data_IF_019325339135
#
_entry.id   IF_019325339135
#
_cell.length_a   1.000
_cell.length_b   1.000
_cell.length_c   1.000
_cell.angle_alpha   90.00
_cell.angle_beta   90.00
_cell.angle_gamma   90.00
#
_symmetry.space_group_name_H-M   'P 1'
#
loop_
_entity.id
_entity.type
_entity.pdbx_description
1 polymer ?
#
# COMPACT_ATOMS: atom_id res chain seq x y z
N UNK A 1 -13.25 -22.09 -43.16
CA UNK A 1 -13.30 -20.47 -42.77
C UNK A 1 -14.08 -19.80 -41.71
N UNK A 2 -15.25 -20.99 -41.04
CA UNK A 2 -16.11 -20.79 -39.88
C UNK A 2 -14.73 -21.16 -38.73
N UNK A 3 -14.32 -22.34 -38.69
CA UNK A 3 -13.48 -22.33 -37.61
C UNK A 3 -12.45 -21.71 -37.18
N UNK A 4 -11.88 -20.65 -38.34
CA UNK A 4 -10.41 -19.70 -38.20
C UNK A 4 -11.10 -18.53 -37.62
N UNK A 5 -12.17 -17.94 -37.82
CA UNK A 5 -13.41 -17.09 -37.26
C UNK A 5 -13.42 -17.27 -35.95
N UNK A 6 -14.01 -18.46 -35.47
CA UNK A 6 -14.42 -18.67 -34.11
C UNK A 6 -13.04 -18.84 -33.04
N UNK A 7 -11.78 -19.19 -33.61
CA UNK A 7 -10.40 -18.73 -33.24
C UNK A 7 -10.30 -17.37 -32.95
N UNK A 8 -10.08 -16.56 -34.09
CA UNK A 8 -10.41 -15.14 -33.73
C UNK A 8 -10.95 -14.60 -32.65
N UNK A 9 -12.19 -15.00 -32.49
CA UNK A 9 -13.28 -14.54 -31.46
C UNK A 9 -13.16 -15.06 -30.10
N UNK A 10 -12.70 -16.13 -29.70
CA UNK A 10 -12.04 -17.00 -28.68
C UNK A 10 -10.94 -15.97 -28.25
N UNK A 11 -9.65 -15.91 -29.13
CA UNK A 11 -8.68 -14.81 -28.68
C UNK A 11 -8.95 -13.86 -28.31
N UNK A 12 -9.63 -12.65 -28.57
CA UNK A 12 -10.54 -11.74 -28.30
C UNK A 12 -11.33 -12.01 -26.84
N UNK A 13 -11.98 -13.02 -27.07
CA UNK A 13 -12.60 -13.22 -25.25
C UNK A 13 -11.50 -13.37 -24.46
N UNK A 14 -10.57 -14.21 -24.49
CA UNK A 14 -9.38 -14.65 -23.23
C UNK A 14 -8.78 -13.35 -22.96
N UNK A 15 -9.01 -12.68 -24.25
CA UNK A 15 -8.14 -10.89 -23.66
C UNK A 15 -8.61 -10.13 -22.93
N UNK A 16 -10.17 -10.25 -23.64
CA UNK A 16 -10.42 -9.15 -23.00
C UNK A 16 -10.92 -9.57 -21.43
N UNK A 17 -11.52 -10.90 -20.78
CA UNK A 17 -11.79 -11.39 -19.85
C UNK A 17 -9.86 -11.04 -18.93
N UNK A 18 -9.16 -11.48 -19.47
CA UNK A 18 -7.96 -11.40 -18.23
C UNK A 18 -7.88 -9.63 -18.49
N UNK A 19 -7.60 -8.71 -19.34
CA UNK A 19 -7.87 -7.40 -18.76
C UNK A 19 -8.65 -7.23 -18.09
N UNK A 20 -9.98 -7.41 -17.94
CA UNK A 20 -11.18 -7.28 -16.83
C UNK A 20 -10.49 -7.55 -15.46
N UNK A 21 -10.04 -9.22 -15.37
CA UNK A 21 -9.85 -9.35 -13.71
C UNK A 21 -8.47 -8.76 -13.72
N UNK A 22 -7.64 -8.30 -14.77
CA UNK A 22 -6.58 -7.67 -14.22
C UNK A 22 -6.94 -5.83 -13.43
N UNK A 23 -7.87 -5.33 -14.69
CA UNK A 23 -8.19 -4.03 -14.01
C UNK A 23 -9.06 -3.98 -12.76
N UNK A 24 -9.90 -4.95 -12.66
CA UNK A 24 -10.81 -5.57 -10.98
C UNK A 24 -9.54 -5.30 -9.82
N UNK A 25 -8.74 -6.66 -9.84
CA UNK A 25 -7.74 -6.73 -9.12
C UNK A 25 -6.66 -5.17 -9.09
N UNK A 26 -6.47 -4.49 -9.35
CA UNK A 26 -5.93 -3.51 -9.74
C UNK A 26 -6.98 -2.14 -8.65
N UNK A 27 -8.04 -2.06 -9.19
CA UNK A 27 -8.59 -1.45 -8.67
C UNK A 27 -9.62 -2.03 -7.25
N UNK A 28 -9.04 -2.97 -6.60
CA UNK A 28 -9.40 -3.53 -5.19
C UNK A 28 -8.24 -2.70 -4.61
N UNK A 29 -6.99 -3.23 -4.92
CA UNK A 29 -6.08 -2.52 -4.48
C UNK A 29 -5.98 -1.36 -4.38
N UNK A 30 -6.35 -0.88 -5.05
CA UNK A 30 -6.01 0.77 -4.96
C UNK A 30 -7.18 1.28 -3.94
N UNK A 31 -8.20 0.97 -3.79
CA UNK A 31 -9.23 1.34 -2.61
C UNK A 31 -8.42 0.80 -1.54
N UNK A 32 -8.49 -0.17 -1.60
CA UNK A 32 -7.69 -0.55 -0.21
C UNK A 32 -6.17 -0.11 0.34
N UNK A 33 -5.55 0.56 -0.62
CA UNK A 33 -4.52 1.21 -0.18
C UNK A 33 -5.06 2.72 0.63
N UNK A 34 -5.73 3.21 -0.50
CA UNK A 34 -6.45 4.61 -0.06
C UNK A 34 -6.54 5.14 1.07
N UNK A 35 -7.19 3.76 1.93
CA UNK A 35 -8.01 3.63 2.97
C UNK A 35 -7.24 3.69 4.18
N UNK A 36 -5.42 3.35 3.39
CA UNK A 36 -4.04 3.37 4.25
C UNK A 36 -3.49 4.76 4.24
N UNK A 37 -3.75 5.44 3.53
CA UNK A 37 -3.07 7.04 2.56
C UNK A 37 -2.80 7.97 3.59
N UNK A 38 -3.47 7.99 4.72
CA UNK A 38 -3.69 9.01 5.99
C UNK A 38 -2.87 8.53 7.10
N UNK A 39 -1.71 9.32 7.65
CA UNK A 39 -0.96 8.74 9.18
C UNK A 39 -1.90 9.32 10.61
N UNK A 40 -3.12 9.50 10.14
CA UNK A 40 -3.85 10.37 11.20
C UNK A 40 -4.06 8.98 12.24
N UNK A 41 -4.27 8.77 13.74
CA UNK A 41 -4.24 8.58 14.65
C UNK A 41 -3.57 8.28 15.87
N UNK A 42 -3.90 6.79 16.59
CA UNK A 42 -3.14 6.70 17.61
C UNK A 42 -2.07 5.69 16.78
N UNK A 43 -0.95 5.76 17.65
CA UNK A 43 0.21 4.22 17.48
C UNK A 43 -0.76 2.78 16.52
N UNK A 44 -1.23 2.15 17.24
CA UNK A 44 -2.42 0.64 17.25
C UNK A 44 -2.61 1.46 15.51
N UNK A 45 -3.81 2.59 15.32
CA UNK A 45 -4.05 2.54 14.22
C UNK A 45 -2.78 3.07 13.08
N UNK A 46 -2.11 3.50 13.40
CA UNK A 46 -1.05 3.35 11.98
C UNK A 46 -0.46 2.15 12.03
N UNK A 47 -0.18 1.31 13.15
CA UNK A 47 0.63 0.04 12.87
C UNK A 47 -0.47 -1.10 12.08
N UNK A 48 -2.08 -0.45 11.69
CA UNK A 48 -2.78 -1.56 11.61
C UNK A 48 -3.18 -1.38 9.95
N UNK A 49 -2.60 0.19 9.66
CA UNK A 49 -2.76 0.52 8.20
C UNK A 49 -1.72 0.12 7.22
N UNK A 50 -0.26 0.39 8.11
CA UNK A 50 1.02 -0.57 7.70
C UNK A 50 0.78 -2.10 7.10
N UNK A 51 0.17 -2.77 8.69
CA UNK A 51 -0.28 -4.41 8.48
C UNK A 51 -0.85 -4.68 6.76
N UNK A 52 -1.92 -4.17 6.47
CA UNK A 52 -3.04 -4.08 5.85
C UNK A 52 -1.65 -3.32 4.46
N UNK A 53 -0.99 -2.17 4.62
CA UNK A 53 -0.08 -2.04 3.27
C UNK A 53 0.64 -3.55 2.95
N UNK A 54 1.31 -3.99 3.84
CA UNK A 54 2.35 -4.97 3.72
C UNK A 54 1.51 -6.36 3.34
N UNK A 55 0.04 -6.79 3.41
CA UNK A 55 -0.52 -7.37 2.64
C UNK A 55 -0.93 -7.06 0.89
N UNK A 56 -0.67 -6.24 0.83
CA UNK A 56 -0.94 -5.49 -0.19
C UNK A 56 0.04 -5.43 -0.86
N UNK A 57 1.13 -5.45 -0.60
CA UNK A 57 2.70 -5.56 -1.20
C UNK A 57 2.78 -6.67 -1.58
N UNK A 58 2.67 -8.11 -0.15
CA UNK A 58 2.30 -9.33 -0.43
C UNK A 58 2.14 -10.15 -1.92
N UNK A 59 0.61 -9.37 -1.97
CA UNK A 59 -0.14 -9.58 -3.39
C UNK A 59 0.25 -9.20 -4.86
N UNK A 60 1.30 -8.41 -4.41
CA UNK A 60 1.88 -7.74 -5.92
C UNK A 60 2.61 -8.96 -6.97
N UNK A 61 3.12 -9.90 -6.19
CA UNK A 61 3.38 -11.12 -7.28
C UNK A 61 2.15 -11.74 -8.15
N UNK A 62 1.24 -11.56 -7.89
CA UNK A 62 -0.14 -12.10 -8.39
C UNK A 62 -0.51 -11.21 -8.90
N UNK A 63 -0.65 -9.92 -8.79
CA UNK A 63 -0.75 -8.40 -9.63
C UNK A 63 0.07 -8.86 -10.58
N UNK A 64 1.56 -9.02 -10.90
CA UNK A 64 2.47 -9.03 -11.94
C UNK A 64 1.92 -10.27 -12.55
N UNK A 65 1.63 -11.27 -11.79
CA UNK A 65 1.19 -12.95 -12.84
C UNK A 65 -0.12 -12.59 -13.61
N UNK A 66 -0.94 -11.67 -13.41
CA UNK A 66 -2.23 -11.32 -14.19
C UNK A 66 -1.88 -10.47 -15.26
N UNK A 67 -0.77 -9.21 -14.71
CA UNK A 67 -0.25 -8.33 -15.93
C UNK A 67 0.23 -9.30 -16.75
N UNK A 68 1.02 -10.09 -17.14
CA UNK A 68 1.85 -10.89 -17.66
C UNK A 68 0.80 -11.77 -18.99
N UNK A 69 -0.21 -12.61 -17.91
CA UNK A 69 -1.27 -13.03 -18.65
C UNK A 69 -2.18 -12.43 -19.61
N UNK A 70 -2.69 -10.79 -19.25
CA UNK A 70 -3.28 -10.18 -20.02
C UNK A 70 -2.06 -9.61 -21.58
N UNK A 71 -0.95 -9.13 -21.44
CA UNK A 71 -0.13 -8.80 -22.18
C UNK A 71 0.03 -10.66 -23.33
N UNK A 72 0.18 -11.32 -22.46
CA UNK A 72 0.51 -12.92 -23.66
C UNK A 72 -0.87 -12.82 -24.51
N UNK A 73 -2.14 -12.50 -23.50
CA UNK A 73 -2.83 -12.92 -24.64
C UNK A 73 -3.51 -11.62 -25.55
N UNK A 74 -2.80 -10.72 -25.10
CA UNK A 74 -3.17 -9.30 -26.52
C UNK A 74 -2.30 -9.81 -27.64
N UNK A 75 -0.97 -10.35 -27.26
CA UNK A 75 -0.44 -10.72 -28.29
C UNK A 75 -1.02 -11.40 -29.46
N UNK A 76 -1.69 -12.75 -28.92
CA UNK A 76 -2.38 -13.37 -29.77
C UNK A 76 -3.57 -12.67 -30.43
N UNK A 77 -4.12 -11.86 -29.59
CA UNK A 77 -5.22 -10.90 -30.52
C UNK A 77 -4.72 -10.10 -31.24
N UNK A 78 -3.31 -9.06 -31.06
CA UNK A 78 -2.96 -8.81 -32.29
C UNK A 78 -2.70 -9.59 -33.52
N UNK A 79 -2.66 -10.88 -33.49
CA UNK A 79 -2.04 -11.81 -34.95
C UNK A 79 -3.47 -11.65 -35.94
N UNK A 80 -4.57 -10.83 -35.20
CA UNK A 80 -6.19 -11.63 -36.13
C UNK A 80 -6.48 -10.19 -36.17
N UNK A 81 -6.41 -9.20 -35.39
CA UNK A 81 -6.52 -7.96 -35.87
C UNK A 81 -6.80 -6.88 -36.84
N UNK A 82 -7.38 -6.15 -36.96
CA UNK A 82 -7.15 -5.43 -38.14
C UNK A 82 -6.06 -4.22 -37.16
N UNK A 83 -5.73 -3.30 -38.18
CA UNK A 83 -4.96 -1.57 -37.87
C UNK A 83 -5.43 -1.15 -36.49
N UNK A 84 -6.77 -0.71 -37.13
CA UNK A 84 -7.55 0.20 -36.12
C UNK A 84 -7.37 -0.54 -34.49
N UNK A 85 -7.29 -1.55 -34.16
CA UNK A 85 -7.77 -2.76 -33.25
C UNK A 85 -6.83 -2.80 -32.81
N UNK A 86 -5.29 -2.87 -33.58
CA UNK A 86 -4.43 -3.47 -33.22
C UNK A 86 -3.78 -1.77 -31.96
N UNK A 87 -4.17 -0.77 -32.65
CA UNK A 87 -3.80 0.52 -32.12
C UNK A 87 -4.73 0.71 -30.70
N UNK A 88 -5.46 0.18 -30.50
CA UNK A 88 -7.03 -0.29 -29.36
C UNK A 88 -6.07 -1.02 -28.08
N UNK A 89 -6.10 -2.26 -28.59
CA UNK A 89 -5.14 -3.16 -28.01
C UNK A 89 -3.77 -2.45 -27.24
N UNK A 90 -2.65 -1.88 -27.76
CA UNK A 90 -1.97 -1.55 -27.46
C UNK A 90 -1.79 -0.29 -26.26
N UNK A 91 -2.81 0.75 -26.84
CA UNK A 91 -2.99 1.61 -25.79
C UNK A 91 -3.96 0.98 -24.76
N UNK A 92 -4.65 -0.02 -24.39
CA UNK A 92 -5.34 -0.84 -23.30
C UNK A 92 -4.08 -1.75 -22.45
N UNK A 93 -3.06 -2.43 -23.15
CA UNK A 93 -1.85 -2.89 -22.43
C UNK A 93 -0.86 -1.57 -21.92
N UNK A 94 -0.66 -0.51 -22.83
CA UNK A 94 -0.28 0.85 -21.99
C UNK A 94 -0.82 1.31 -21.29
N UNK A 95 -1.95 1.09 -20.67
CA UNK A 95 -2.54 1.92 -19.82
C UNK A 95 -2.61 0.86 -18.54
N UNK A 96 -2.65 -0.82 -18.95
CA UNK A 96 -2.26 -1.43 -17.48
C UNK A 96 -1.09 -1.55 -16.97
N UNK A 97 0.07 -0.94 -17.79
CA UNK A 97 1.41 -1.21 -17.41
C UNK A 97 1.42 0.18 -16.62
N UNK A 98 0.95 1.27 -17.19
CA UNK A 98 1.12 2.29 -16.21
C UNK A 98 0.16 2.53 -14.80
N UNK A 99 -1.05 1.88 -14.50
CA UNK A 99 -1.75 1.96 -13.22
C UNK A 99 -1.35 0.85 -12.58
N UNK A 100 -0.32 -0.44 -13.11
CA UNK A 100 0.85 -1.56 -12.84
C UNK A 100 1.54 -0.49 -11.49
N UNK A 101 2.12 0.02 -12.56
CA UNK A 101 3.67 1.21 -11.57
C UNK A 101 2.75 2.21 -10.81
N UNK A 102 2.48 2.71 -11.34
CA UNK A 102 1.56 3.38 -10.48
C UNK A 102 1.30 2.93 -9.15
N UNK A 103 0.33 1.88 -9.02
CA UNK A 103 -0.36 0.82 -7.68
C UNK A 103 1.39 0.56 -6.98
N UNK A 104 1.93 -0.09 -7.76
CA UNK A 104 3.60 -0.45 -6.46
C UNK A 104 4.04 1.21 -6.46
N UNK A 105 4.40 2.24 -6.69
CA UNK A 105 4.79 3.15 -6.11
C UNK A 105 3.79 3.89 -5.17
N UNK A 106 2.34 3.93 -5.30
CA UNK A 106 1.74 4.18 -3.58
C UNK A 106 1.95 3.42 -2.81
N UNK A 107 2.26 2.15 -2.83
CA UNK A 107 2.54 0.89 -1.96
C UNK A 107 3.60 1.60 -1.47
N UNK A 108 4.91 1.52 -1.96
CA UNK A 108 6.09 1.78 -2.01
C UNK A 108 5.39 3.50 -0.79
N UNK A 109 4.88 4.69 -1.06
CA UNK A 109 4.96 5.67 -0.45
C UNK A 109 4.41 5.42 0.76
N UNK A 110 3.26 5.59 0.49
CA UNK A 110 1.91 4.69 1.69
C UNK A 110 3.08 4.00 2.69
N UNK A 111 3.67 3.29 2.58
CA UNK A 111 4.26 2.23 3.60
C UNK A 111 5.63 3.38 3.87
N UNK A 112 6.01 3.93 3.02
CA UNK A 112 7.32 4.66 3.78
C UNK A 112 6.91 5.71 4.70
N UNK A 113 5.59 6.38 4.68
CA UNK A 113 4.36 7.56 5.47
C UNK A 113 4.36 6.91 6.29
N UNK A 114 4.13 5.46 6.97
CA UNK A 114 3.05 4.86 7.95
C UNK A 114 4.26 4.59 8.79
N UNK A 115 5.70 3.82 8.01
CA UNK A 115 6.96 3.46 8.95
C UNK A 115 7.64 5.00 9.61
N UNK A 116 7.70 6.15 8.74
CA UNK A 116 7.62 7.52 9.28
C UNK A 116 7.04 7.81 10.41
N UNK A 117 6.05 7.57 10.26
CA UNK A 117 5.09 7.75 11.76
C UNK A 117 4.70 6.98 12.75
N UNK A 118 5.32 5.78 12.46
CA UNK A 118 5.21 4.93 13.85
C UNK A 118 6.88 5.14 14.21
N UNK A 119 8.27 5.55 13.74
CA UNK A 119 9.21 6.21 14.32
C UNK A 119 9.00 7.28 14.82
N UNK A 120 8.24 8.29 14.36
CA UNK A 120 8.28 9.51 15.10
C UNK A 120 7.56 8.87 16.72
N UNK A 121 6.18 8.33 16.43
CA UNK A 121 6.12 8.12 17.83
C UNK A 121 6.67 7.08 18.93
N UNK A 122 7.63 6.29 18.25
CA UNK A 122 8.69 5.80 19.31
C UNK A 122 9.58 6.53 19.63
N UNK A 123 9.97 8.09 18.80
CA UNK A 123 10.98 9.11 19.65
C UNK A 123 9.73 9.59 20.87
N UNK A 124 8.58 9.78 20.46
CA UNK A 124 7.96 10.38 21.58
C UNK A 124 7.60 9.28 22.24
N UNK A 125 7.57 8.81 22.52
CA UNK A 125 6.94 7.97 23.99
C UNK A 125 8.27 7.66 24.55
N UNK A 126 9.63 7.21 24.49
CA UNK A 126 10.92 7.02 24.83
C UNK A 126 10.79 8.75 25.51
N UNK A 127 10.87 9.51 24.67
CA UNK A 127 10.79 11.14 25.39
C UNK A 127 10.07 11.43 26.42
N UNK A 128 8.54 10.78 26.46
CA UNK A 128 7.40 10.91 27.47
C UNK A 128 8.08 10.43 28.46
N UNK A 129 8.39 9.24 28.57
CA UNK A 129 9.01 8.38 29.82
C UNK A 129 9.52 8.78 30.71
N UNK A 130 11.12 9.44 29.54
CA UNK A 130 11.96 10.10 30.04
C UNK A 130 12.00 11.69 30.93
N UNK A 131 11.00 11.94 30.52
CA UNK A 131 10.52 12.85 30.77
C UNK A 131 9.28 13.03 32.07
N UNK A 132 8.54 11.87 32.05
CA UNK A 132 7.53 11.34 33.26
C UNK A 132 8.86 11.39 34.73
N UNK A 133 9.41 10.58 34.21
CA UNK A 133 10.84 9.88 34.97
C UNK A 133 11.19 10.70 36.00
N UNK A 134 11.60 12.14 34.92
CA UNK A 134 12.55 13.03 35.68
C UNK A 134 12.05 13.99 36.50
N UNK A 135 10.16 13.81 36.20
CA UNK A 135 9.41 14.64 36.93
C UNK A 135 8.88 14.20 38.72
N UNK A 136 8.95 12.55 38.47
CA UNK A 136 9.05 12.18 39.57
C UNK A 136 9.60 11.76 40.26
N UNK A 137 10.75 12.09 39.94
CA UNK A 137 12.09 12.20 40.52
C UNK A 137 12.40 13.32 41.14
N UNK A 138 12.14 14.24 40.62
CA UNK A 138 12.23 15.60 41.08
C UNK A 138 11.16 15.83 42.43
N UNK A 139 9.96 15.41 42.05
CA UNK A 139 9.05 15.73 43.05
C UNK A 139 9.70 14.91 44.48
N UNK A 140 10.05 13.35 44.00
CA UNK A 140 10.39 12.74 45.51
C UNK A 140 11.69 13.53 45.75
N UNK A 141 12.45 13.89 45.20
CA UNK A 141 13.43 15.10 46.13
C UNK A 141 12.85 16.18 46.54
N UNK A 142 11.50 17.01 46.12
CA UNK A 142 11.49 18.13 47.05
C UNK A 142 10.55 17.78 48.11
N UNK A 143 9.70 16.71 47.96
CA UNK A 143 9.22 16.10 49.01
C UNK A 143 10.01 15.57 50.45
N UNK A 144 11.51 15.30 49.84
CA UNK A 144 12.63 14.64 50.92
C UNK A 144 12.91 15.86 51.61
N UNK A 145 13.16 17.27 50.47
CA UNK A 145 13.98 18.39 51.43
C UNK A 145 12.51 19.01 52.32
N UNK A 146 11.37 19.02 52.10
CA UNK A 146 10.22 19.31 53.16
C UNK A 146 10.02 18.89 54.27
N UNK A 147 10.59 17.65 54.05
CA UNK A 147 10.56 16.56 55.58
C UNK A 147 11.74 17.35 56.09
N UNK A 148 12.68 17.30 55.51
CA UNK A 148 14.21 18.27 56.22
C UNK A 148 14.14 19.24 56.88
N UNK A 149 13.50 20.07 56.42
CA UNK A 149 13.31 21.47 57.22
C UNK A 149 12.00 21.18 58.42
N UNK A 150 11.05 20.20 58.06
CA UNK A 150 10.03 20.17 59.39
C UNK A 150 10.91 19.27 60.77
N UNK A 151 12.52 18.75 60.65
CA UNK A 151 13.17 18.20 61.33
C UNK A 151 13.96 18.94 62.29
N UNK A 152 14.61 19.63 61.85
CA UNK A 152 15.69 21.15 62.45
C UNK A 152 14.61 21.81 62.63
N UNK A 153 14.65 22.42 64.58
CA UNK A 153 14.44 22.79 64.99
C UNK A 153 15.51 23.80 65.51
N UNK A 154 15.23 25.53 65.42
CA UNK A 154 16.08 26.67 66.11
C UNK A 154 16.91 25.83 67.38
#
# INVERSE_FOLDING_TARGET
MIAKLEDYVNSHIQYKESYDNFYDWIRNCKIEIQQCSDSHGEKDSVQKKLNKVKKIIEALPKGEALLQKAIKLSEAALETTGNEGKDSINQEIKQLKIEWENLQQICKDTKKLLEKCLSAWFDYLETSEKKSKWVKEYDGKLKTVEKVDKITPE
#
